data_IF_975382291420
#
_entry.id   IF_975382291420
#
_cell.length_a   1.000
_cell.length_b   1.000
_cell.length_c   1.000
_cell.angle_alpha   90.00
_cell.angle_beta   90.00
_cell.angle_gamma   90.00
#
_symmetry.space_group_name_H-M   'P 1'
#
loop_
_entity.id
_entity.type
_entity.pdbx_description
1 polymer ?
#
# COMPACT_ATOMS: atom_id res chain seq x y z
N UNK A 1 -19.99 22.98 -37.75
CA UNK A 1 -19.36 21.88 -37.97
C UNK A 1 -18.03 21.87 -37.63
N UNK A 2 -16.99 23.01 -37.24
CA UNK A 2 -16.10 22.92 -36.54
C UNK A 2 -16.07 23.72 -35.24
N UNK A 3 -17.52 24.46 -35.15
CA UNK A 3 -17.64 24.92 -33.39
C UNK A 3 -17.72 23.95 -32.62
N UNK A 4 -18.80 23.10 -32.82
CA UNK A 4 -18.92 21.68 -32.06
C UNK A 4 -17.72 20.79 -31.88
N UNK A 5 -17.20 20.78 -32.48
CA UNK A 5 -15.74 19.71 -32.54
C UNK A 5 -15.19 20.51 -31.51
N UNK A 6 -14.70 22.19 -31.41
CA UNK A 6 -14.38 22.84 -30.66
C UNK A 6 -14.90 22.46 -28.97
N UNK A 7 -15.99 22.32 -28.81
CA UNK A 7 -17.10 22.58 -27.62
C UNK A 7 -16.45 21.11 -27.48
N UNK A 8 -16.16 20.20 -27.96
CA UNK A 8 -16.28 19.03 -27.74
C UNK A 8 -14.71 18.54 -26.87
N UNK A 9 -13.99 19.35 -27.54
CA UNK A 9 -12.56 19.53 -27.45
C UNK A 9 -12.17 20.01 -26.23
N UNK A 10 -12.78 21.25 -25.96
CA UNK A 10 -12.47 21.53 -24.72
C UNK A 10 -13.53 21.40 -23.65
N UNK A 11 -14.30 19.97 -23.34
CA UNK A 11 -15.44 19.58 -22.84
C UNK A 11 -14.02 18.29 -22.29
N UNK A 12 -13.97 17.83 -23.35
CA UNK A 12 -12.55 16.82 -23.35
C UNK A 12 -11.28 16.94 -22.34
N UNK A 13 -10.94 18.44 -22.06
CA UNK A 13 -9.65 19.13 -21.72
C UNK A 13 -10.12 19.54 -20.31
N UNK A 14 -11.39 19.79 -19.91
CA UNK A 14 -11.77 19.85 -18.44
C UNK A 14 -12.33 19.17 -17.91
N UNK A 15 -12.69 17.79 -18.76
CA UNK A 15 -12.21 16.30 -17.50
C UNK A 15 -11.64 15.83 -17.04
N UNK A 16 -10.01 16.15 -18.23
CA UNK A 16 -9.06 15.52 -18.09
C UNK A 16 -8.29 16.13 -16.89
N UNK A 17 -8.53 18.02 -16.45
CA UNK A 17 -8.03 18.92 -15.84
C UNK A 17 -8.61 18.49 -14.53
N UNK A 18 -10.13 18.46 -14.53
CA UNK A 18 -10.56 17.68 -13.30
C UNK A 18 -10.22 16.36 -12.55
N UNK A 19 -10.13 15.15 -13.55
CA UNK A 19 -9.27 14.12 -12.80
C UNK A 19 -7.94 14.26 -12.40
N UNK A 20 -7.07 14.99 -12.80
CA UNK A 20 -5.84 15.14 -12.42
C UNK A 20 -5.97 16.19 -10.80
N UNK A 21 -7.24 16.94 -10.60
CA UNK A 21 -7.18 17.63 -9.77
C UNK A 21 -7.66 16.84 -8.48
N UNK A 22 -8.78 15.48 -8.68
CA UNK A 22 -9.11 14.55 -7.91
C UNK A 22 -7.52 13.80 -7.26
N UNK A 23 -6.94 13.66 -8.29
CA UNK A 23 -5.56 13.07 -7.91
C UNK A 23 -4.81 13.45 -6.63
N UNK A 24 -4.87 14.78 -7.17
CA UNK A 24 -4.31 15.67 -6.01
C UNK A 24 -5.04 15.79 -4.80
N UNK A 25 -6.06 16.10 -5.10
CA UNK A 25 -7.08 15.66 -3.65
C UNK A 25 -6.56 14.61 -2.40
N UNK A 26 -6.62 13.63 -3.71
CA UNK A 26 -6.46 12.34 -2.74
C UNK A 26 -5.31 12.04 -2.17
N UNK A 27 -4.22 13.09 -2.33
CA UNK A 27 -2.84 12.90 -2.25
C UNK A 27 -2.70 14.20 -0.98
N UNK A 28 -3.61 13.91 -0.32
CA UNK A 28 -3.38 14.40 1.43
C UNK A 28 -2.60 13.92 2.38
N UNK A 29 -2.23 14.46 3.19
CA UNK A 29 -0.96 13.73 4.06
C UNK A 29 -1.67 12.35 4.93
N UNK A 30 -2.94 12.85 5.46
CA UNK A 30 -3.51 11.89 5.88
C UNK A 30 -4.01 10.49 5.45
N UNK A 31 -4.32 10.77 3.68
CA UNK A 31 -4.89 9.55 3.04
C UNK A 31 -3.49 8.78 2.85
N UNK A 32 -2.52 9.35 2.60
CA UNK A 32 -1.54 9.44 2.02
C UNK A 32 -0.51 8.05 3.12
N UNK A 33 -0.90 8.44 4.24
CA UNK A 33 -0.27 7.81 5.65
C UNK A 33 -1.59 6.87 6.17
N UNK A 34 -2.84 6.91 5.47
CA UNK A 34 -3.60 5.69 5.71
C UNK A 34 -3.55 4.65 4.84
N UNK A 35 -2.71 4.98 3.05
CA UNK A 35 -2.44 3.86 2.26
C UNK A 35 -1.26 3.16 2.72
N UNK A 36 -0.39 3.81 3.32
CA UNK A 36 0.81 3.60 3.82
C UNK A 36 0.90 2.72 5.20
N UNK A 37 -0.12 2.98 6.49
CA UNK A 37 -0.12 2.52 7.59
C UNK A 37 -1.42 1.45 7.57
N UNK A 38 -1.16 0.39 8.04
CA UNK A 38 -2.57 -0.45 8.24
C UNK A 38 -2.51 -1.29 9.38
N UNK A 39 -3.79 -1.60 10.12
CA UNK A 39 -4.09 -1.36 11.12
C UNK A 39 -4.21 -3.15 11.60
N UNK A 40 -4.32 -3.86 12.50
CA UNK A 40 -4.40 -4.92 13.13
C UNK A 40 -4.99 -5.84 12.31
N UNK A 41 -6.33 -5.57 11.86
CA UNK A 41 -7.22 -5.68 11.09
C UNK A 41 -6.68 -6.39 9.48
N UNK A 42 -6.44 -4.93 8.99
CA UNK A 42 -6.18 -4.94 7.55
C UNK A 42 -4.96 -5.93 7.96
N UNK A 43 -3.45 -6.26 8.55
CA UNK A 43 -2.72 -7.21 8.61
C UNK A 43 -3.01 -8.56 8.24
N UNK A 44 -3.85 -9.35 9.29
CA UNK A 44 -4.64 -10.04 9.08
C UNK A 44 -5.31 -10.93 8.34
N UNK A 45 -5.80 -9.64 7.45
CA UNK A 45 -6.56 -10.32 6.52
C UNK A 45 -5.34 -10.52 4.87
N UNK A 46 -4.38 -9.60 4.88
CA UNK A 46 -3.44 -9.55 4.03
C UNK A 46 -2.23 -10.61 4.17
N UNK A 47 -2.22 -11.21 5.41
CA UNK A 47 -1.36 -11.79 5.43
C UNK A 47 -1.83 -13.38 6.17
N UNK A 48 -3.64 -13.49 5.91
CA UNK A 48 -4.12 -14.57 6.32
C UNK A 48 -3.34 -15.34 7.65
N UNK A 49 -3.45 -14.50 8.74
CA UNK A 49 -2.94 -14.94 10.09
C UNK A 49 -3.56 -14.44 11.06
N UNK A 50 -3.62 -15.19 12.35
CA UNK A 50 -4.48 -15.16 13.65
C UNK A 50 -4.08 -13.89 13.99
N UNK A 51 -4.67 -13.11 15.22
CA UNK A 51 -4.47 -11.99 16.22
C UNK A 51 -3.09 -12.50 16.63
N UNK A 52 -3.34 -14.32 17.85
CA UNK A 52 -2.34 -14.90 18.21
C UNK A 52 -1.12 -14.69 17.51
N UNK A 53 -0.75 -15.10 16.40
CA UNK A 53 0.01 -15.08 15.38
C UNK A 53 0.74 -13.78 14.77
N UNK A 54 -0.30 -12.60 15.24
CA UNK A 54 0.29 -11.20 14.49
C UNK A 54 1.37 -10.58 16.12
N UNK A 55 0.49 -11.10 17.39
CA UNK A 55 0.93 -11.22 18.83
C UNK A 55 2.88 -11.94 18.55
N UNK A 56 2.72 -12.98 18.14
CA UNK A 56 3.89 -13.61 18.23
C UNK A 56 5.02 -12.92 17.44
N UNK A 57 4.52 -12.19 15.93
CA UNK A 57 5.36 -11.46 15.11
C UNK A 57 6.02 -10.14 15.83
N UNK A 58 4.70 -9.57 16.46
CA UNK A 58 5.44 -8.60 17.63
C UNK A 58 6.35 -8.97 18.57
N UNK A 59 5.95 -10.30 19.81
CA UNK A 59 7.15 -10.64 20.15
C UNK A 59 8.26 -10.97 19.93
N UNK A 60 8.15 -11.55 18.94
CA UNK A 60 9.59 -11.77 18.26
C UNK A 60 10.05 -11.27 17.72
N UNK A 61 9.67 -9.64 16.92
CA UNK A 61 10.29 -8.61 16.64
C UNK A 61 10.59 -8.87 14.92
N UNK A 62 9.61 -9.83 14.34
CA UNK A 62 10.02 -10.19 12.94
C UNK A 62 9.00 -9.15 12.18
N UNK A 63 7.87 -8.44 12.81
CA UNK A 63 7.33 -7.16 12.11
C UNK A 63 7.28 -5.82 12.62
N UNK A 64 7.88 -4.91 12.39
CA UNK A 64 7.85 -3.67 13.01
C UNK A 64 6.46 -3.00 13.57
N UNK A 65 6.75 -2.39 14.35
CA UNK A 65 5.13 -1.83 14.45
C UNK A 65 5.35 -0.32 14.96
N UNK A 66 4.18 0.70 14.82
CA UNK A 66 3.86 1.83 15.71
C UNK A 66 3.06 1.61 16.93
N UNK A 67 3.02 1.82 17.89
CA UNK A 67 1.92 2.15 19.17
C UNK A 67 1.76 3.13 18.96
N UNK A 68 0.47 3.47 18.92
CA UNK A 68 -0.15 5.00 19.08
C UNK A 68 -1.50 5.07 20.15
N UNK A 69 -2.14 5.09 21.25
CA UNK A 69 -3.25 5.31 21.90
C UNK A 69 -3.47 3.74 21.97
N UNK A 70 -2.53 2.77 22.17
CA UNK A 70 -3.07 1.30 22.76
C UNK A 70 -3.20 0.77 21.30
N UNK A 71 -3.53 1.39 20.23
CA UNK A 71 -3.23 0.83 18.92
C UNK A 71 -2.32 0.63 18.45
N UNK A 72 -1.70 -0.54 17.63
CA UNK A 72 -0.93 -0.88 16.25
C UNK A 72 -1.02 -0.85 15.15
N UNK A 73 -0.02 0.45 14.67
CA UNK A 73 -0.24 0.28 12.86
C UNK A 73 1.35 0.18 12.67
N UNK A 74 1.28 -0.74 11.37
CA UNK A 74 2.20 -1.46 10.56
C UNK A 74 2.37 -0.38 9.43
N UNK A 75 3.71 -0.52 8.67
CA UNK A 75 4.00 -0.01 7.34
C UNK A 75 3.82 -1.32 6.43
N UNK A 76 2.91 -0.39 5.41
CA UNK A 76 2.86 -1.59 3.88
C UNK A 76 4.29 -1.84 3.68
N UNK A 77 5.13 -0.74 3.68
CA UNK A 77 6.53 -0.98 2.97
C UNK A 77 7.39 -2.20 3.83
N UNK A 78 7.23 -2.45 5.00
CA UNK A 78 7.94 -3.35 6.08
C UNK A 78 7.53 -4.41 5.67
N UNK A 79 5.49 -4.95 5.80
CA UNK A 79 5.22 -5.61 5.19
C UNK A 79 5.90 -6.82 4.17
N UNK A 80 6.04 -5.62 3.09
CA UNK A 80 6.11 -6.43 1.68
C UNK A 80 7.98 -6.87 1.73
N UNK A 81 9.11 -5.96 2.49
CA UNK A 81 9.91 -6.13 2.75
C UNK A 81 10.46 -7.87 3.56
N UNK A 82 9.29 -7.96 4.46
CA UNK A 82 9.36 -9.44 4.99
C UNK A 82 8.62 -10.45 4.29
N UNK A 83 8.00 -10.46 3.48
CA UNK A 83 7.57 -11.00 2.12
C UNK A 83 8.29 -11.82 1.24
N UNK A 84 8.86 -10.37 1.08
CA UNK A 84 10.12 -10.45 0.39
C UNK A 84 11.64 -11.09 0.71
N UNK A 85 11.82 -11.11 1.77
CA UNK A 85 12.90 -11.51 2.69
C UNK A 85 13.09 -13.23 2.91
N UNK A 86 11.38 -13.79 3.30
CA UNK A 86 11.34 -14.74 3.26
C UNK A 86 10.98 -15.40 2.02
N UNK A 87 10.67 -14.62 0.78
CA UNK A 87 9.99 -15.36 -0.04
C UNK A 87 10.85 -16.22 -0.91
N UNK A 88 10.46 -17.60 -0.92
CA UNK A 88 11.69 -18.15 -0.93
C UNK A 88 10.75 -19.38 -2.64
N UNK A 89 11.61 -19.10 -3.57
CA UNK A 89 11.65 -19.78 -4.94
C UNK A 89 12.23 -21.23 -5.36
N UNK A 90 11.69 -22.31 -5.30
CA UNK A 90 12.18 -23.44 -5.17
C UNK A 90 12.40 -23.93 -6.48
N UNK A 91 12.08 -22.83 -7.92
CA UNK A 91 12.42 -23.42 -9.27
C UNK A 91 13.38 -22.35 -9.53
N UNK A 92 14.06 -21.55 -9.20
CA UNK A 92 15.53 -20.71 -9.33
C UNK A 92 16.68 -21.53 -8.52
N UNK A 93 17.06 -22.60 -8.59
CA UNK A 93 18.76 -22.48 -8.06
C UNK A 93 19.16 -21.39 -8.83
N UNK A 94 19.86 -20.98 -7.46
CA UNK A 94 20.96 -19.74 -7.49
C UNK A 94 22.37 -20.96 -7.64
N UNK A 95 22.60 -20.67 -9.04
CA UNK A 95 23.82 -21.01 -9.25
C UNK A 95 25.49 -20.24 -8.48
N UNK A 96 25.33 -20.89 -7.45
CA UNK A 96 26.40 -20.08 -6.75
C UNK A 96 27.18 -20.22 -6.99
N UNK A 97 27.94 -18.96 -7.44
CA UNK A 97 29.52 -18.67 -7.27
C UNK A 97 29.84 -18.09 -6.01
N UNK A 98 30.02 -18.16 -5.55
CA UNK A 98 31.32 -17.79 -4.21
C UNK A 98 32.53 -17.14 -4.81
#
# INVERSE_FOLDING_TARGET
MTEIIDLLLALSQEIKDLKARIELIRATRAERLKDMWIDNQDVMQTLHISQRTLQTFRSNGTIPYSKIQGKFYYKVSDIEELLQSNYYNPNFKCDGNK
#
